data_IF_369629122254
#
_entry.id   IF_369629122254
#
_cell.length_a   1.000
_cell.length_b   1.000
_cell.length_c   1.000
_cell.angle_alpha   90.00
_cell.angle_beta   90.00
_cell.angle_gamma   90.00
#
_symmetry.space_group_name_H-M   'P 1'
#
loop_
_entity.id
_entity.type
_entity.pdbx_description
1 polymer ?
#
# COMPACT_ATOMS: atom_id res chain seq x y z
N UNK A 1 20.91 1.90 -4.66
CA UNK A 1 19.94 3.23 -5.75
C UNK A 1 19.59 4.03 -4.59
N UNK A 2 20.05 5.32 -4.86
CA UNK A 2 20.30 6.68 -4.65
C UNK A 2 18.87 6.66 -4.41
N UNK A 3 17.89 7.81 -3.92
CA UNK A 3 16.41 8.44 -3.78
C UNK A 3 16.21 8.89 -5.22
N UNK A 4 17.35 9.73 -5.34
CA UNK A 4 17.32 10.71 -7.10
C UNK A 4 17.23 9.92 -8.08
N UNK A 5 18.43 8.85 -8.21
CA UNK A 5 18.13 7.85 -9.16
C UNK A 5 17.17 6.89 -9.14
N UNK A 6 16.30 6.87 -8.34
CA UNK A 6 14.85 6.27 -8.50
C UNK A 6 13.84 7.24 -8.52
N UNK A 7 14.24 8.30 -8.32
CA UNK A 7 12.86 9.25 -9.25
C UNK A 7 13.37 9.76 -10.34
N UNK A 8 14.31 9.91 -10.86
CA UNK A 8 15.13 9.84 -12.41
C UNK A 8 14.81 8.63 -13.11
N UNK A 9 14.48 7.54 -12.81
CA UNK A 9 14.17 6.20 -13.42
C UNK A 9 12.84 6.02 -13.80
N UNK A 10 11.78 6.71 -12.65
CA UNK A 10 10.26 6.87 -12.59
C UNK A 10 9.88 7.79 -14.12
N UNK A 11 10.85 9.01 -13.45
CA UNK A 11 10.47 9.78 -14.64
C UNK A 11 10.51 9.12 -16.17
N UNK A 12 11.92 8.51 -16.38
CA UNK A 12 12.17 7.90 -17.88
C UNK A 12 11.40 7.02 -18.05
N UNK A 13 10.49 6.19 -17.25
CA UNK A 13 9.82 5.13 -17.42
C UNK A 13 8.86 6.01 -17.64
N UNK A 14 7.92 6.52 -17.12
CA UNK A 14 6.53 7.18 -17.71
C UNK A 14 6.73 8.06 -18.97
N UNK A 15 7.72 8.71 -18.92
CA UNK A 15 7.81 9.10 -20.58
C UNK A 15 7.67 7.56 -21.48
N UNK A 16 8.42 6.93 -21.23
CA UNK A 16 8.61 5.48 -22.47
C UNK A 16 7.19 5.21 -22.17
N UNK A 17 6.84 4.45 -21.43
CA UNK A 17 5.13 3.95 -21.30
C UNK A 17 3.88 4.80 -21.76
N UNK A 18 4.48 6.24 -21.96
CA UNK A 18 3.19 7.14 -22.55
C UNK A 18 3.85 7.38 -24.23
N UNK A 19 5.12 6.85 -24.42
CA UNK A 19 5.51 6.64 -26.00
C UNK A 19 4.52 5.17 -26.24
N UNK A 20 5.21 3.76 -25.55
CA UNK A 20 5.22 2.75 -26.35
C UNK A 20 3.46 2.09 -25.79
N UNK A 21 3.47 2.13 -24.66
CA UNK A 21 2.15 1.88 -23.91
C UNK A 21 2.36 0.28 -23.26
N UNK A 22 3.82 0.06 -23.41
CA UNK A 22 3.85 -1.68 -23.06
C UNK A 22 3.98 -1.52 -21.45
N UNK A 23 3.59 -2.91 -21.69
CA UNK A 23 2.81 -3.21 -20.56
C UNK A 23 4.30 -3.59 -19.55
N UNK A 24 5.67 -4.15 -20.01
CA UNK A 24 6.80 -4.72 -19.15
C UNK A 24 7.15 -3.27 -18.47
N UNK A 25 7.56 -2.04 -19.27
CA UNK A 25 7.37 -0.49 -18.93
C UNK A 25 6.41 -0.16 -17.86
N UNK A 26 4.94 -0.57 -18.06
CA UNK A 26 4.08 0.10 -16.77
C UNK A 26 4.12 -0.87 -15.58
N UNK A 27 4.50 -2.29 -15.46
CA UNK A 27 4.96 -3.14 -14.11
C UNK A 27 6.64 -2.28 -13.76
N UNK A 28 7.49 -2.06 -14.49
CA UNK A 28 8.65 -1.49 -14.07
C UNK A 28 8.11 -0.18 -13.67
N UNK A 29 7.73 0.58 -13.83
CA UNK A 29 7.20 2.11 -13.59
C UNK A 29 6.36 1.98 -12.39
N UNK A 30 5.42 1.17 -12.04
CA UNK A 30 4.77 0.63 -11.08
C UNK A 30 6.00 0.06 -9.60
N UNK A 31 6.61 -0.47 -9.97
CA UNK A 31 7.62 -1.07 -8.82
C UNK A 31 8.45 0.04 -8.76
N UNK A 32 9.44 0.67 -9.11
CA UNK A 32 9.67 2.55 -9.06
C UNK A 32 9.09 3.40 -8.44
N UNK A 33 7.46 3.40 -8.56
CA UNK A 33 6.72 4.70 -7.71
C UNK A 33 6.95 3.45 -6.44
N UNK A 34 6.55 2.42 -6.55
CA UNK A 34 6.21 1.86 -5.07
C UNK A 34 7.23 2.07 -4.10
N UNK A 35 9.02 2.00 -4.48
CA UNK A 35 10.15 2.30 -3.79
C UNK A 35 10.31 3.48 -3.61
N UNK A 36 9.47 4.36 -4.58
CA UNK A 36 9.74 5.98 -3.95
C UNK A 36 9.09 5.92 -2.72
N UNK A 37 7.01 5.49 -2.59
CA UNK A 37 6.83 5.68 -2.01
C UNK A 37 7.02 5.02 -0.40
N UNK A 38 7.56 4.11 -0.70
CA UNK A 38 8.54 3.15 0.47
C UNK A 38 9.71 4.13 0.99
N UNK A 39 10.76 4.32 0.50
CA UNK A 39 11.59 5.64 1.26
C UNK A 39 11.22 6.44 1.45
N UNK A 40 10.33 7.40 0.52
CA UNK A 40 9.84 8.88 1.11
C UNK A 40 8.72 8.77 2.24
N UNK A 41 8.41 7.96 2.90
CA UNK A 41 7.45 7.70 3.75
C UNK A 41 7.37 6.28 4.58
N UNK A 42 8.59 5.94 4.72
CA UNK A 42 8.69 4.54 5.53
C UNK A 42 7.82 5.04 6.91
N UNK A 43 8.18 5.79 7.39
CA UNK A 43 7.01 5.90 8.86
C UNK A 43 5.56 5.59 8.62
N UNK A 44 4.86 6.35 7.55
CA UNK A 44 3.75 6.13 7.59
C UNK A 44 3.62 4.55 6.72
N UNK A 45 4.53 4.39 5.81
CA UNK A 45 4.06 2.63 6.00
C UNK A 45 4.47 1.96 6.95
N UNK A 46 5.22 1.62 7.76
CA UNK A 46 4.92 1.15 8.64
C UNK A 46 3.78 1.41 9.75
N UNK A 47 3.25 2.37 10.24
CA UNK A 47 2.57 2.74 10.62
C UNK A 47 1.08 2.17 10.26
N UNK A 48 0.67 2.41 8.50
CA UNK A 48 -0.29 1.62 8.05
C UNK A 48 0.22 0.16 8.14
N UNK A 49 1.25 -0.60 8.04
CA UNK A 49 1.49 -1.60 8.13
C UNK A 49 0.87 -2.20 9.56
N UNK A 50 1.12 -1.95 10.44
CA UNK A 50 0.92 -2.17 11.80
C UNK A 50 -0.49 -2.12 11.91
N UNK A 51 -1.39 -1.01 11.58
CA UNK A 51 -2.37 -0.86 11.89
C UNK A 51 -2.84 -2.14 11.03
N UNK A 52 -2.67 -2.35 10.24
CA UNK A 52 -3.58 -3.41 9.42
C UNK A 52 -3.39 -4.81 9.86
N UNK A 53 -1.81 -4.83 10.72
CA UNK A 53 -1.91 -6.15 11.13
C UNK A 53 -2.83 -6.39 12.47
N UNK A 54 -2.93 -5.06 13.03
CA UNK A 54 -3.94 -5.08 14.44
C UNK A 54 -5.61 -5.40 13.67
N UNK A 55 -5.68 -4.88 12.82
CA UNK A 55 -7.01 -4.63 12.58
C UNK A 55 -7.45 -6.74 11.68
N UNK A 56 -6.17 -7.42 10.83
CA UNK A 56 -6.80 -8.62 10.76
C UNK A 56 -6.40 -9.34 12.32
N UNK A 57 -5.72 -9.06 12.55
CA UNK A 57 -5.48 -10.09 14.43
C UNK A 57 -6.88 -9.65 14.93
N UNK A 58 -7.86 -8.36 14.98
CA UNK A 58 -9.20 -8.58 15.77
C UNK A 58 -10.32 -9.08 14.90
N UNK A 59 -10.27 -8.28 13.38
CA UNK A 59 -11.71 -8.99 12.57
C UNK A 59 -11.00 -10.08 11.92
N UNK A 60 -9.89 -10.51 11.70
CA UNK A 60 -9.72 -11.76 10.78
C UNK A 60 -9.69 -13.20 11.47
N UNK A 61 -8.95 -14.20 11.41
CA UNK A 61 -8.24 -15.77 12.00
C UNK A 61 -6.45 -14.77 11.51
N UNK A 62 -5.68 -15.34 12.58
CA UNK A 62 -4.44 -15.21 12.28
C UNK A 62 -3.78 -15.91 10.86
N UNK A 63 -3.70 -14.99 9.92
CA UNK A 63 -3.53 -15.62 8.61
C UNK A 63 -2.71 -14.32 7.69
N UNK A 64 -2.13 -14.57 6.49
CA UNK A 64 -1.89 -14.10 5.69
C UNK A 64 -2.34 -12.16 5.29
N UNK A 65 -1.73 -11.11 5.94
CA UNK A 65 -2.25 -10.02 5.56
C UNK A 65 -1.70 -9.54 4.36
N UNK A 66 -2.23 -9.01 3.10
CA UNK A 66 -1.65 -8.67 1.98
C UNK A 66 -2.14 -7.22 2.16
N UNK A 67 -0.63 -6.32 2.07
CA UNK A 67 -0.32 -5.34 1.81
C UNK A 67 -0.13 -4.80 0.30
N UNK A 68 -0.92 -3.31 0.04
CA UNK A 68 -1.15 -3.29 -1.47
C UNK A 68 -0.68 -1.66 -1.30
N UNK A 69 0.39 -1.08 -1.48
CA UNK A 69 0.86 0.40 -1.25
C UNK A 69 -0.16 1.06 -2.61
N UNK A 70 -0.02 2.31 -1.71
CA UNK A 70 -0.82 3.38 -2.98
C UNK A 70 -0.29 3.66 -4.08
N UNK A 71 -1.15 3.33 -5.18
CA UNK A 71 -0.40 3.78 -6.70
C UNK A 71 -0.25 4.77 -6.94
N UNK A 72 -0.90 6.08 -6.15
CA UNK A 72 -1.33 7.56 -6.17
C UNK A 72 -2.22 8.30 -4.82
N UNK A 73 -2.22 9.72 -4.99
CA UNK A 73 -2.81 10.14 -3.93
C UNK A 73 -4.18 9.68 -3.69
N UNK A 74 -5.28 9.27 -4.75
CA UNK A 74 -6.25 8.90 -5.25
C UNK A 74 -6.98 7.31 -5.24
N UNK A 75 -5.47 6.49 -4.96
CA UNK A 75 -5.54 5.41 -4.47
C UNK A 75 -4.65 4.61 -3.59
N UNK A 76 -5.31 5.21 -2.03
CA UNK A 76 -4.93 4.76 -0.93
C UNK A 76 -4.58 3.39 -0.96
N UNK A 77 -3.77 3.01 0.11
CA UNK A 77 -2.88 1.84 0.92
C UNK A 77 -4.49 0.74 1.00
N UNK A 78 -4.44 -0.56 0.06
CA UNK A 78 -5.28 -1.52 0.21
C UNK A 78 -4.93 -2.52 0.95
N UNK A 79 -6.03 -3.41 2.45
CA UNK A 79 -5.35 -4.28 2.94
C UNK A 79 -6.33 -5.31 2.55
N UNK A 80 -5.78 -6.76 2.34
CA UNK A 80 -6.40 -7.82 1.64
C UNK A 80 -6.35 -8.75 3.53
N UNK A 81 -7.38 -9.87 3.58
CA UNK A 81 -7.17 -10.11 4.75
C UNK A 81 -8.07 -11.31 4.45
N UNK A 82 -8.12 -12.99 5.03
CA UNK A 82 -9.34 -13.49 5.39
C UNK A 82 -9.97 -13.34 6.95
N UNK A 83 -10.93 -13.21 6.69
CA UNK A 83 -12.05 -12.81 7.50
C UNK A 83 -12.41 -14.47 8.74
N UNK A 84 -12.75 -14.06 9.91
CA UNK A 84 -13.42 -15.44 10.26
C UNK A 84 -14.19 -16.38 9.83
N UNK A 85 -15.38 -15.68 8.64
CA UNK A 85 -15.93 -16.81 7.82
C UNK A 85 -15.15 -17.45 6.97
N UNK A 86 -13.80 -17.35 6.82
CA UNK A 86 -13.22 -17.71 5.88
C UNK A 86 -13.04 -17.18 4.84
N UNK A 87 -13.88 -16.19 4.17
CA UNK A 87 -13.89 -15.15 3.14
C UNK A 87 -12.74 -14.43 3.07
N UNK A 88 -12.30 -13.66 1.88
CA UNK A 88 -11.66 -13.12 1.19
C UNK A 88 -12.17 -11.76 1.65
N UNK A 89 -11.80 -10.62 2.18
CA UNK A 89 -12.00 -9.28 2.51
C UNK A 89 -11.12 -8.11 2.22
N UNK A 90 -11.27 -7.29 1.77
CA UNK A 90 -10.30 -6.04 1.34
C UNK A 90 -11.07 -4.57 1.88
N UNK A 91 -9.71 -3.92 2.27
CA UNK A 91 -10.41 -2.71 2.95
C UNK A 91 -9.40 -1.48 2.69
N UNK A 92 -10.15 -0.37 3.13
CA UNK A 92 -8.57 1.10 3.20
C UNK A 92 -8.39 0.97 4.41
N UNK A 93 -7.16 1.47 4.13
CA UNK A 93 -6.64 2.26 5.63
C UNK A 93 -7.45 3.30 6.51
N UNK A 94 -8.33 3.94 6.40
CA UNK A 94 -9.19 4.80 6.30
C UNK A 94 -10.23 4.26 7.00
N UNK A 95 -10.76 3.59 6.36
CA UNK A 95 -12.18 2.52 7.02
C UNK A 95 -11.68 1.43 8.48
N UNK A 96 -10.34 1.10 8.50
CA UNK A 96 -9.61 0.49 9.13
C UNK A 96 -9.72 1.17 10.13
N UNK A 97 -9.19 2.35 10.23
CA UNK A 97 -8.77 3.69 11.18
C UNK A 97 -9.83 3.94 11.96
N UNK A 98 -10.81 4.15 11.03
CA UNK A 98 -12.90 4.16 11.88
C UNK A 98 -13.12 3.37 12.50
N UNK A 99 -12.80 2.03 12.00
CA UNK A 99 -13.25 0.44 12.61
C UNK A 99 -12.89 0.12 13.71
N UNK A 100 -11.14 0.69 13.92
CA UNK A 100 -10.43 0.76 15.28
C UNK A 100 -10.80 1.91 16.00
N UNK A 101 -11.35 2.95 15.84
CA UNK A 101 -11.48 4.58 15.96
C UNK A 101 -12.36 4.26 16.91
N UNK A 102 -13.53 3.05 17.03
CA UNK A 102 -14.41 3.40 18.78
C UNK A 102 -13.63 3.46 19.99
N UNK A 103 -12.27 2.56 19.67
CA UNK A 103 -11.77 2.50 20.99
C UNK A 103 -9.69 2.64 20.62
N UNK A 104 -9.56 3.29 20.04
CA UNK A 104 -8.12 4.23 19.66
C UNK A 104 -8.03 5.19 19.69
N UNK A 105 -9.51 6.12 20.07
CA UNK A 105 -8.99 7.49 20.37
C UNK A 105 -9.84 7.47 21.93
N UNK A 106 -8.84 7.30 22.30
CA UNK A 106 -9.01 7.81 24.41
C UNK A 106 -7.19 8.55 24.58
N UNK A 107 -6.87 10.11 25.13
CA UNK A 107 -5.83 10.32 25.06
C UNK A 107 -4.74 9.60 26.30
#
# INVERSE_FOLDING_TARGET
MPIEDLKAEAARLREEYAATKDMETQVRLSVAMAALYYRDRQSEYEKERKLAETFAKVKGTSGKTWFVPPKSETHRTRVYYIGRSGKMNSTSIDEMRNDLGGTWMSP
#
